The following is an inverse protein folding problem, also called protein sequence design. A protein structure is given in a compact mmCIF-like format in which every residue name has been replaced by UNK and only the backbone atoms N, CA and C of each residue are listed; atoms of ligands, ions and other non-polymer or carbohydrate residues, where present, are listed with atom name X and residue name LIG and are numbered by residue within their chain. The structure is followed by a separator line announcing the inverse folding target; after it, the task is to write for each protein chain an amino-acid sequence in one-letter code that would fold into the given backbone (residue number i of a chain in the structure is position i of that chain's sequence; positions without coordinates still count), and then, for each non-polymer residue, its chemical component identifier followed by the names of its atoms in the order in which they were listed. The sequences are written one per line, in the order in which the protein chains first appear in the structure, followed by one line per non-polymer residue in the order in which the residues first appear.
data_IF_648464613721
#
_entry.id   IF_648464613721
#
_cell.length_a   1.000
_cell.length_b   1.000
_cell.length_c   1.000
_cell.angle_alpha   90.00
_cell.angle_beta   90.00
_cell.angle_gamma   90.00
#
_symmetry.space_group_name_H-M   'P 1'
#
loop_
_entity.id
_entity.type
_entity.pdbx_description
1 polymer ?
#
# COMPACT_ATOMS: atom_id res chain seq x y z
N UNK A 1 -28.73 20.57 -24.04
CA UNK A 1 -27.19 20.38 -23.35
C UNK A 1 -26.88 19.87 -22.30
N UNK A 2 -26.97 18.84 -21.72
CA UNK A 2 -26.74 18.61 -20.11
C UNK A 2 -25.67 18.59 -19.82
N UNK A 3 -24.83 19.50 -19.17
CA UNK A 3 -23.39 19.61 -18.57
C UNK A 3 -23.56 19.07 -17.28
N UNK A 4 -22.92 17.62 -17.29
CA UNK A 4 -22.86 17.10 -16.49
C UNK A 4 -22.03 17.21 -15.28
N UNK A 5 -22.58 18.03 -14.50
CA UNK A 5 -21.44 18.60 -13.55
C UNK A 5 -20.65 17.20 -13.22
N UNK A 6 -19.37 16.69 -13.55
CA UNK A 6 -18.08 15.84 -12.72
C UNK A 6 -17.84 16.01 -11.75
N UNK A 7 -18.51 15.69 -10.93
CA UNK A 7 -18.49 15.47 -9.28
C UNK A 7 -16.65 15.18 -9.86
N UNK A 8 -15.74 16.14 -9.05
CA UNK A 8 -14.43 16.29 -8.85
C UNK A 8 -14.29 14.46 -7.62
N UNK A 9 -14.18 13.58 -8.20
CA UNK A 9 -13.97 12.67 -7.76
C UNK A 9 -12.61 12.96 -7.36
N UNK A 10 -12.14 12.36 -6.35
CA UNK A 10 -10.96 12.79 -5.51
C UNK A 10 -10.01 12.11 -6.28
N UNK A 11 -8.83 12.41 -6.97
CA UNK A 11 -7.89 11.76 -7.61
C UNK A 11 -6.94 10.38 -7.21
N UNK A 12 -7.63 8.82 -7.51
CA UNK A 12 -7.07 8.10 -7.28
C UNK A 12 -6.08 8.06 -6.94
N UNK A 13 -5.14 8.45 -7.84
CA UNK A 13 -3.60 8.69 -7.49
C UNK A 13 -3.39 9.41 -6.44
N UNK A 14 -4.10 10.60 -5.85
CA UNK A 14 -3.83 11.10 -5.26
C UNK A 14 -4.08 10.75 -3.09
N UNK A 15 -4.41 9.43 -3.77
CA UNK A 15 -5.19 8.96 -2.61
C UNK A 15 -4.12 8.05 -2.02
N UNK A 16 -3.85 7.02 -3.13
CA UNK A 16 -2.31 6.15 -3.34
C UNK A 16 -0.90 6.86 -2.67
N UNK A 17 -0.56 7.95 -2.92
CA UNK A 17 0.30 8.86 -2.33
C UNK A 17 0.09 9.00 -0.77
N UNK A 18 -1.03 9.47 -0.74
CA UNK A 18 -1.36 10.22 0.99
C UNK A 18 -1.29 8.40 1.98
N UNK A 19 -1.84 7.37 1.13
CA UNK A 19 -1.45 5.97 2.05
C UNK A 19 -0.06 5.47 1.76
N UNK A 20 0.81 5.75 1.07
CA UNK A 20 2.17 5.33 0.38
C UNK A 20 2.86 6.08 1.52
N UNK A 21 2.83 7.05 1.73
CA UNK A 21 3.78 8.26 2.91
C UNK A 21 4.27 7.66 3.93
N UNK A 22 3.14 7.10 4.80
CA UNK A 22 3.32 6.79 5.85
C UNK A 22 4.28 4.71 5.76
N UNK A 23 3.73 4.15 4.78
CA UNK A 23 4.26 3.25 4.28
C UNK A 23 5.95 3.04 4.15
N UNK A 24 6.41 3.97 3.49
CA UNK A 24 7.61 4.75 3.07
C UNK A 24 8.42 5.17 3.94
N UNK A 25 7.97 5.50 4.85
CA UNK A 25 8.53 6.33 5.91
C UNK A 25 8.69 5.23 6.93
N UNK A 26 8.05 4.11 7.79
CA UNK A 26 8.32 3.57 8.31
C UNK A 26 9.30 1.89 7.43
N UNK A 27 9.64 1.66 6.57
CA UNK A 27 10.40 1.22 5.67
C UNK A 27 11.71 2.00 5.76
N UNK A 28 11.93 2.95 5.78
CA UNK A 28 12.89 3.94 5.53
C UNK A 28 13.68 4.02 6.87
N UNK A 29 12.62 4.21 8.14
CA UNK A 29 13.39 3.89 9.94
C UNK A 29 13.78 1.97 9.36
N UNK A 30 13.17 1.03 9.22
CA UNK A 30 13.61 0.09 9.18
C UNK A 30 14.49 -0.16 8.74
N UNK A 31 14.92 0.37 7.73
CA UNK A 31 15.65 0.19 6.62
C UNK A 31 17.30 0.79 7.72
N UNK A 32 16.87 2.05 8.26
CA UNK A 32 18.15 2.66 8.72
C UNK A 32 19.01 2.07 9.91
N UNK A 33 17.59 1.47 10.95
CA UNK A 33 17.79 0.42 12.32
C UNK A 33 18.71 -0.53 11.59
N UNK A 34 18.46 -1.29 10.52
CA UNK A 34 18.84 -2.36 10.08
C UNK A 34 20.47 -2.36 9.26
N UNK A 35 20.71 -0.76 9.28
CA UNK A 35 22.43 -1.08 8.88
C UNK A 35 22.80 -0.22 9.40
N UNK A 36 22.46 0.57 10.92
CA UNK A 36 23.15 0.95 11.87
C UNK A 36 23.35 -0.24 12.85
N UNK A 37 23.06 -1.43 12.91
CA UNK A 37 23.61 -2.22 13.80
C UNK A 37 23.36 -3.67 12.87
N UNK A 38 24.41 -4.12 12.97
CA UNK A 38 24.61 -5.27 12.51
C UNK A 38 24.03 -6.95 13.34
N UNK A 39 23.53 -5.96 13.90
CA UNK A 39 22.96 -7.73 14.81
C UNK A 39 21.14 -7.59 14.61
N UNK A 40 20.64 -8.72 13.62
CA UNK A 40 19.35 -8.48 13.14
C UNK A 40 18.16 -8.09 14.64
N UNK A 41 18.76 -8.77 15.45
CA UNK A 41 17.68 -8.58 17.14
C UNK A 41 17.84 -7.20 17.63
N UNK A 42 19.34 -6.53 17.65
CA UNK A 42 19.12 -5.49 18.35
C UNK A 42 18.50 -4.23 17.15
N UNK A 43 18.92 -4.47 15.88
CA UNK A 43 18.37 -3.72 15.19
C UNK A 43 16.60 -3.25 14.96
N UNK A 44 16.18 -4.88 15.56
CA UNK A 44 14.49 -5.14 15.69
C UNK A 44 13.93 -4.08 17.28
N UNK A 45 14.45 -4.41 18.06
CA UNK A 45 14.44 -3.24 19.37
C UNK A 45 14.53 -1.96 19.22
N UNK A 46 15.73 -1.54 18.56
CA UNK A 46 15.87 -0.02 18.47
C UNK A 46 14.44 0.46 17.54
N UNK A 47 14.29 -0.10 16.42
CA UNK A 47 13.39 -0.16 15.74
C UNK A 47 12.13 -0.24 16.57
N UNK A 48 11.49 -1.03 17.26
CA UNK A 48 10.36 -1.10 18.45
C UNK A 48 10.31 0.20 19.52
N UNK A 49 11.55 0.92 19.50
CA UNK A 49 11.79 1.77 20.41
C UNK A 49 11.23 3.06 19.90
N UNK A 50 11.20 3.15 18.45
CA UNK A 50 11.12 4.54 17.90
C UNK A 50 9.54 3.88 16.90
N UNK A 51 9.23 3.09 16.52
CA UNK A 51 7.46 2.45 15.94
C UNK A 51 7.24 1.45 17.08
N UNK A 52 5.58 2.21 17.41
CA UNK A 52 5.14 1.19 18.32
C UNK A 52 5.11 -0.05 17.86
N UNK A 53 4.50 -1.58 18.42
CA UNK A 53 4.55 -2.74 17.90
C UNK A 53 3.06 -3.21 17.11
N UNK A 54 2.22 -2.18 17.94
CA UNK A 54 0.75 -2.15 17.06
C UNK A 54 0.43 -0.89 17.20
N UNK A 55 -1.15 -0.66 16.49
CA UNK A 55 -1.71 0.29 16.15
C UNK A 55 -3.00 -0.11 16.14
N UNK A 56 -3.74 0.48 17.25
CA UNK A 56 -5.27 0.17 17.02
C UNK A 56 -5.69 -1.14 17.17
N UNK A 57 -4.95 -2.17 17.82
CA UNK A 57 -4.85 -3.18 18.35
C UNK A 57 -4.31 -4.28 17.92
N UNK A 58 -3.80 -3.92 16.10
CA UNK A 58 -3.08 -4.43 14.88
C UNK A 58 -1.60 -4.65 15.02
N UNK A 59 -1.13 -5.71 14.90
CA UNK A 59 0.41 -5.74 14.54
C UNK A 59 0.98 -4.70 13.65
N UNK A 60 1.54 -3.55 13.88
CA UNK A 60 2.09 -2.32 12.70
C UNK A 60 2.35 -3.20 11.24
N UNK A 61 3.11 -4.30 11.22
CA UNK A 61 3.46 -4.73 9.97
C UNK A 61 2.16 -5.24 8.65
N UNK A 62 1.05 -5.49 10.21
CA UNK A 62 -0.13 -5.24 9.22
C UNK A 62 -0.69 -4.58 8.85
N UNK A 63 -0.83 -3.56 9.39
CA UNK A 63 -1.34 -2.18 9.05
C UNK A 63 -0.40 -1.16 8.12
N UNK A 64 0.95 -1.44 7.77
CA UNK A 64 1.85 -1.34 7.01
C UNK A 64 1.37 -1.97 5.41
N UNK A 65 1.54 -3.04 5.90
CA UNK A 65 0.99 -4.15 4.80
C UNK A 65 -0.97 -4.17 3.83
N UNK A 66 -0.93 -3.17 5.05
CA UNK A 66 -2.75 -3.31 4.47
C UNK A 66 -3.28 -1.66 4.09
N UNK A 67 -1.91 -0.81 4.36
CA UNK A 67 -1.93 0.71 3.39
C UNK A 67 -1.06 0.34 2.06
N UNK A 68 -0.03 -0.79 2.07
CA UNK A 68 0.65 -0.61 0.61
C UNK A 68 -0.06 -1.37 -0.49
N UNK A 69 -1.44 -2.46 0.06
CA UNK A 69 -2.59 -3.14 -1.10
C UNK A 69 -3.39 -1.92 -0.55
N UNK A 70 -4.36 -1.26 -0.22
CA UNK A 70 -4.90 -0.10 -0.45
C UNK A 70 -4.36 1.00 -1.59
N UNK A 71 -3.09 1.07 -1.31
CA UNK A 71 -2.57 2.04 -2.03
C UNK A 71 -2.16 1.90 -3.72
N UNK A 72 -1.57 0.55 -3.81
CA UNK A 72 -1.58 -0.09 -4.76
C UNK A 72 -2.37 -0.52 -5.78
N UNK A 73 -3.63 -0.98 -4.97
CA UNK A 73 -5.11 -0.67 -5.51
C UNK A 73 -5.74 0.49 -6.35
N UNK A 74 -5.51 1.58 -5.40
CA UNK A 74 -6.40 3.27 -6.23
C UNK A 74 -5.00 3.20 -7.31
N UNK A 75 -3.49 2.85 -6.93
CA UNK A 75 -2.69 3.51 -8.24
C UNK A 75 -3.09 2.50 -9.68
N UNK A 76 -2.88 1.16 -9.30
CA UNK A 76 -3.70 0.01 -10.43
C UNK A 76 -4.86 0.81 -10.98
N UNK A 77 -5.78 1.10 -9.87
CA UNK A 77 -7.09 1.34 -10.57
C UNK A 77 -7.16 2.58 -11.49
N UNK A 78 -6.34 3.33 -11.00
CA UNK A 78 -6.09 4.48 -11.67
C UNK A 78 -6.12 4.84 -12.99
N UNK A 79 -4.35 3.51 -13.17
CA UNK A 79 -3.51 3.32 -14.45
C UNK A 79 -4.50 2.62 -15.32
N UNK A 80 -5.23 2.17 -14.65
CA UNK A 80 -6.40 0.82 -15.57
C UNK A 80 -7.42 2.16 -15.76
N UNK A 81 -8.11 2.64 -15.44
CA UNK A 81 -9.01 3.83 -15.90
C UNK A 81 -8.57 4.95 -16.60
N UNK A 82 -7.21 4.66 -16.66
CA UNK A 82 -6.70 5.83 -17.79
C UNK A 82 -6.47 5.19 -19.00
N UNK A 83 -5.96 3.62 -19.08
CA UNK A 83 -5.85 2.94 -20.23
C UNK A 83 -6.34 2.09 -21.09
N UNK A 84 -7.95 1.80 -20.02
CA UNK A 84 -8.62 0.80 -20.58
C UNK A 84 -10.37 1.84 -20.26
N UNK A 85 -11.26 0.79 -20.37
CA UNK A 85 -12.69 1.39 -20.01
C UNK A 85 -13.52 0.77 -19.11
N UNK A 86 -11.76 0.85 -17.82
CA UNK A 86 -12.30 0.42 -16.52
C UNK A 86 -13.78 0.38 -15.78
N UNK A 87 -14.56 1.49 -16.26
CA UNK A 87 -15.23 2.16 -15.27
C UNK A 87 -16.58 1.15 -16.08
N UNK A 88 -16.34 0.69 -17.12
CA UNK A 88 -17.40 -0.46 -17.76
C UNK A 88 -17.05 -1.77 -17.44
N UNK A 89 -15.85 -2.61 -16.84
CA UNK A 89 -15.48 -3.64 -16.17
C UNK A 89 -16.37 -4.12 -15.36
N UNK A 90 -17.06 -5.19 -15.12
CA UNK A 90 -17.83 -5.78 -14.40
C UNK A 90 -17.52 -5.79 -13.01
N UNK A 91 -17.93 -5.37 -11.90
CA UNK A 91 -17.27 -5.45 -10.22
C UNK A 91 -16.09 -6.84 -10.21
N UNK A 92 -16.85 -8.20 -10.45
CA UNK A 92 -16.14 -9.28 -10.12
C UNK A 92 -14.76 -9.58 -10.55
N UNK A 93 -14.95 -8.97 -11.67
CA UNK A 93 -13.40 -8.91 -12.97
C UNK A 93 -12.58 -7.77 -12.32
N UNK A 94 -12.69 -6.41 -11.61
CA UNK A 94 -11.88 -5.89 -11.11
C UNK A 94 -11.42 -6.22 -9.59
N UNK A 95 -12.40 -6.94 -8.61
CA UNK A 95 -11.94 -7.59 -7.26
C UNK A 95 -10.86 -8.61 -7.62
N UNK A 96 -11.63 -9.23 -8.91
CA UNK A 96 -10.41 -10.60 -8.93
C UNK A 96 -8.80 -9.82 -9.31
N UNK A 97 -9.05 -8.86 -10.14
CA UNK A 97 -7.46 -8.68 -10.67
C UNK A 97 -7.10 -7.87 -8.95
N UNK A 98 -7.86 -7.54 -8.35
CA UNK A 98 -7.38 -6.62 -6.77
C UNK A 98 -6.33 -7.67 -6.38
N UNK A 99 -7.50 -9.17 -5.83
CA UNK A 99 -7.41 -9.99 -5.21
C UNK A 99 -5.64 -10.78 -6.06
N UNK A 100 -5.65 -10.74 -7.40
CA UNK A 100 -4.70 -11.06 -8.28
C UNK A 100 -2.93 -10.29 -7.97
N UNK A 101 -3.53 -8.94 -7.95
CA UNK A 101 -2.57 -8.01 -7.30
C UNK A 101 -1.73 -8.40 -6.12
N UNK A 102 -2.69 -8.00 -5.16
CA UNK A 102 -2.29 -8.37 -3.68
C UNK A 102 -1.29 -9.77 -3.54
N UNK A 103 -2.06 -10.84 -3.73
CA UNK A 103 -1.21 -12.61 -4.24
C UNK A 103 -0.13 -12.36 -5.06
N UNK A 104 -0.09 -11.73 -5.89
CA UNK A 104 1.62 -10.91 -6.82
C UNK A 104 2.48 -10.57 -5.76
N UNK A 105 1.68 -9.34 -5.03
CA UNK A 105 2.60 -8.96 -3.71
C UNK A 105 3.28 -10.05 -2.64
N UNK A 106 2.34 -10.50 -2.61
CA UNK A 106 2.45 -11.28 -1.31
C UNK A 106 3.40 -12.53 -1.17
N UNK A 107 3.77 -12.98 -2.72
CA UNK A 107 4.29 -13.71 -3.33
C UNK A 107 5.87 -13.11 -3.22
N UNK A 108 6.05 -12.21 -3.61
CA UNK A 108 7.11 -11.53 -3.67
C UNK A 108 8.02 -11.03 -2.37
N UNK A 109 6.81 -10.83 -1.52
CA UNK A 109 7.66 -10.46 -0.50
C UNK A 109 8.42 -11.77 0.53
N UNK A 110 7.77 -12.83 0.37
CA UNK A 110 7.61 -14.33 0.27
C UNK A 110 9.09 -14.20 0.02
N UNK A 111 9.78 -14.35 -0.99
CA UNK A 111 10.59 -14.17 -1.76
C UNK A 111 11.95 -13.48 -1.51
N UNK A 112 11.62 -12.34 -1.08
CA UNK A 112 12.67 -11.64 -0.28
C UNK A 112 13.09 -11.79 1.42
N UNK A 113 12.32 -12.82 1.68
CA UNK A 113 12.24 -13.34 3.44
C UNK A 113 13.36 -14.47 3.20
#
# INVERSE_FOLDING_TARGET
MNTLVSKRQPDMAFIAYILIVPVIFYWAVWALCYFLIDSTLEGDILMRSIIPRKMIGLPIHLVVFLLTSISLFFSVSAKLRRRTRWYKTPLRIRLAISIGIFLTFLIFLQALM
#
